data_IF_858181723412
#
_entry.id   IF_858181723412
#
_cell.length_a   1.000
_cell.length_b   1.000
_cell.length_c   1.000
_cell.angle_alpha   90.00
_cell.angle_beta   90.00
_cell.angle_gamma   90.00
#
_symmetry.space_group_name_H-M   'P 1'
#
loop_
_entity.id
_entity.type
_entity.pdbx_description
1 polymer ?
#
# COMPACT_ATOMS: atom_id res chain seq x y z
N UNK A 1 -3.03 12.97 12.86
CA UNK A 1 -3.01 11.43 13.10
C UNK A 1 -1.66 10.82 13.09
N UNK A 2 -0.61 11.09 12.17
CA UNK A 2 0.74 10.76 11.98
C UNK A 2 1.45 10.88 13.44
N UNK A 3 1.80 12.10 13.29
CA UNK A 3 2.35 12.41 15.08
C UNK A 3 1.73 11.72 16.11
N UNK A 4 0.53 11.69 16.19
CA UNK A 4 0.51 11.11 17.91
C UNK A 4 0.75 9.22 17.79
N UNK A 5 0.90 8.56 16.91
CA UNK A 5 0.86 7.01 16.52
C UNK A 5 2.50 6.85 16.43
N UNK A 6 3.13 7.62 15.81
CA UNK A 6 4.84 7.97 15.73
C UNK A 6 5.17 8.10 17.24
N UNK A 7 4.59 9.35 18.20
CA UNK A 7 4.90 9.29 19.48
C UNK A 7 4.45 8.33 20.18
N UNK A 8 3.50 7.75 20.26
CA UNK A 8 3.30 6.28 20.56
C UNK A 8 4.42 5.04 20.61
N UNK A 9 4.78 5.06 19.09
CA UNK A 9 6.08 4.24 19.17
C UNK A 9 7.58 4.83 19.61
N UNK A 10 7.42 5.92 19.86
CA UNK A 10 8.59 6.26 20.79
C UNK A 10 9.90 6.71 19.15
N UNK A 11 9.14 7.43 18.34
CA UNK A 11 10.14 8.01 17.70
C UNK A 11 10.29 9.06 17.77
N UNK A 12 12.65 9.11 17.69
CA UNK A 12 12.33 10.67 18.32
C UNK A 12 11.86 11.69 17.43
N UNK A 13 12.18 13.31 18.26
CA UNK A 13 11.42 14.35 17.92
C UNK A 13 11.67 14.80 15.79
N UNK A 14 12.66 14.54 15.80
CA UNK A 14 13.12 14.85 14.20
C UNK A 14 12.39 14.10 13.27
N UNK A 15 12.78 12.87 13.66
CA UNK A 15 11.82 12.06 12.82
C UNK A 15 10.74 12.14 12.87
N UNK A 16 9.58 12.35 13.85
CA UNK A 16 8.41 12.64 14.21
C UNK A 16 7.88 13.64 13.06
N UNK A 17 8.70 15.04 13.22
CA UNK A 17 8.41 16.30 12.54
C UNK A 17 8.79 15.67 10.85
N UNK A 18 10.10 15.23 10.21
CA UNK A 18 10.18 14.67 9.13
C UNK A 18 9.17 14.07 8.68
N UNK A 19 8.07 12.90 8.92
CA UNK A 19 7.33 12.11 9.27
C UNK A 19 6.24 13.04 9.15
N UNK A 20 5.89 14.17 9.50
CA UNK A 20 4.59 15.20 9.35
C UNK A 20 4.91 15.60 8.17
N UNK A 21 6.00 16.37 7.76
CA UNK A 21 6.08 17.08 6.56
C UNK A 21 5.96 16.03 5.51
N UNK A 22 6.38 15.07 5.35
CA UNK A 22 6.25 13.68 4.07
C UNK A 22 4.69 13.51 4.19
N UNK A 23 3.90 13.20 5.01
CA UNK A 23 2.76 13.18 4.73
C UNK A 23 1.81 14.40 4.48
N UNK A 24 2.27 15.76 4.98
CA UNK A 24 1.47 16.98 4.27
C UNK A 24 1.78 16.96 2.72
N UNK A 25 2.82 16.78 2.36
CA UNK A 25 3.46 16.72 1.08
C UNK A 25 3.09 15.62 -0.06
N UNK A 26 2.48 14.23 0.69
CA UNK A 26 1.61 13.40 -0.01
C UNK A 26 0.56 13.65 -0.12
N UNK A 27 -0.60 14.02 1.10
CA UNK A 27 -1.88 14.83 1.06
C UNK A 27 -2.45 15.82 -0.05
N UNK A 28 -0.66 16.91 0.10
CA UNK A 28 -1.34 18.07 -0.99
C UNK A 28 -1.01 17.61 -2.39
N UNK A 29 -0.01 16.69 -2.68
CA UNK A 29 -0.25 16.18 -3.74
C UNK A 29 -1.96 15.56 -4.27
N UNK A 30 -2.05 14.81 -3.64
CA UNK A 30 -3.05 14.15 -3.75
C UNK A 30 -5.01 15.24 -4.02
N UNK A 31 -4.88 16.49 -2.81
CA UNK A 31 -5.38 17.33 -2.95
C UNK A 31 -4.95 18.68 -3.98
N UNK A 32 -3.96 18.15 -4.48
CA UNK A 32 -4.00 18.87 -6.13
C UNK A 32 -4.38 18.27 -7.21
N UNK A 33 -4.45 17.00 -7.11
CA UNK A 33 -4.94 16.26 -8.25
C UNK A 33 -6.23 16.36 -8.43
N UNK A 34 -6.62 15.88 -7.10
CA UNK A 34 -8.05 16.30 -6.90
C UNK A 34 -9.11 17.23 -8.06
N UNK A 35 -8.44 18.31 -7.56
CA UNK A 35 -8.92 19.99 -8.00
C UNK A 35 -8.83 19.70 -9.57
N UNK A 36 -8.23 18.95 -10.23
CA UNK A 36 -7.74 18.36 -11.55
C UNK A 36 -8.91 18.01 -12.13
N UNK A 37 -9.61 17.22 -11.39
CA UNK A 37 -10.46 15.68 -11.97
C UNK A 37 -12.19 16.18 -11.56
N UNK A 38 -13.02 15.84 -12.02
CA UNK A 38 -14.52 16.40 -12.04
C UNK A 38 -15.17 15.20 -10.61
N UNK A 39 -14.46 13.74 -10.43
CA UNK A 39 -15.13 13.26 -9.61
C UNK A 39 -14.57 13.27 -8.10
N UNK A 40 -13.48 14.06 -7.64
CA UNK A 40 -12.84 14.04 -6.67
C UNK A 40 -11.50 12.98 -6.62
N UNK A 41 -10.92 13.08 -5.43
CA UNK A 41 -10.28 11.74 -4.85
C UNK A 41 -10.86 11.81 -3.53
N UNK A 42 -11.09 10.39 -3.78
CA UNK A 42 -11.29 9.94 -2.31
C UNK A 42 -10.15 9.05 -1.28
N UNK A 43 -9.35 10.20 -0.81
CA UNK A 43 -8.08 10.30 -0.12
C UNK A 43 -8.21 9.37 0.93
N UNK A 44 -7.21 8.58 1.15
CA UNK A 44 -7.55 7.65 2.67
C UNK A 44 -5.99 7.94 2.83
N UNK A 45 -5.55 7.85 3.94
CA UNK A 45 -4.05 7.87 5.20
C UNK A 45 -4.15 6.75 6.00
N UNK A 46 -2.95 5.42 5.56
CA UNK A 46 -3.04 4.52 6.28
C UNK A 46 -1.61 4.43 7.29
N UNK A 47 -1.92 4.51 8.22
CA UNK A 47 -0.71 3.54 8.72
C UNK A 47 -0.95 2.43 9.37
N UNK A 48 0.54 1.56 9.21
CA UNK A 48 0.78 0.11 9.74
C UNK A 48 2.09 0.01 10.07
N UNK A 49 2.33 -0.90 11.06
CA UNK A 49 3.69 -1.65 11.13
C UNK A 49 3.97 -2.79 10.02
N UNK A 50 5.24 -2.90 9.66
CA UNK A 50 5.59 -4.12 8.99
C UNK A 50 7.31 -4.36 9.34
N UNK A 51 7.43 -5.70 9.36
CA UNK A 51 8.61 -6.03 9.61
C UNK A 51 8.72 -6.69 10.85
N UNK A 52 9.77 -7.51 11.37
CA UNK A 52 10.19 -7.98 12.95
C UNK A 52 11.40 -7.81 13.23
N UNK A 53 11.59 -8.06 14.83
CA UNK A 53 12.65 -7.63 15.65
C UNK A 53 13.15 -6.62 15.38
N UNK A 54 14.40 -5.46 15.01
CA UNK A 54 14.96 -4.84 14.95
C UNK A 54 14.80 -4.01 13.28
N UNK A 55 13.93 -4.72 12.50
CA UNK A 55 13.80 -4.21 11.36
C UNK A 55 12.21 -4.04 11.29
N UNK A 56 11.99 -3.61 12.08
CA UNK A 56 10.72 -2.85 12.28
C UNK A 56 10.39 -1.48 11.78
N UNK A 57 9.04 -1.21 10.76
CA UNK A 57 8.97 -0.01 10.45
C UNK A 57 7.40 1.01 10.56
N UNK A 58 7.40 1.98 10.83
CA UNK A 58 6.26 2.33 10.39
C UNK A 58 5.68 2.96 8.79
N UNK A 59 5.51 2.31 8.18
CA UNK A 59 4.43 3.10 6.96
C UNK A 59 3.58 3.38 7.24
N UNK A 60 3.76 4.36 5.67
CA UNK A 60 2.55 5.42 6.12
C UNK A 60 1.95 5.38 4.68
N UNK A 61 1.36 5.28 4.06
CA UNK A 61 0.56 5.29 2.77
C UNK A 61 -0.59 6.44 2.35
N UNK A 62 -0.50 6.92 1.68
CA UNK A 62 -1.82 7.94 1.56
C UNK A 62 -1.97 7.44 -0.23
N UNK A 63 -3.58 7.30 -0.23
CA UNK A 63 -4.06 6.47 -1.43
C UNK A 63 -5.21 7.58 -1.78
N UNK A 64 -5.19 7.48 -3.33
CA UNK A 64 -6.55 8.35 -3.95
C UNK A 64 -6.81 7.36 -5.36
N UNK A 65 -8.09 7.34 -5.79
CA UNK A 65 -9.22 6.80 -6.50
C UNK A 65 -8.53 7.07 -7.67
N UNK A 66 -7.53 8.58 -8.00
CA UNK A 66 -7.24 8.60 -9.12
C UNK A 66 -6.01 7.88 -10.35
N UNK A 67 -6.56 7.41 -11.46
CA UNK A 67 -5.38 6.36 -11.63
C UNK A 67 -4.44 6.86 -12.40
N UNK A 68 -3.56 8.29 -12.23
CA UNK A 68 -3.07 8.93 -13.25
C UNK A 68 -1.85 8.07 -13.50
N UNK A 69 -1.19 7.28 -12.68
CA UNK A 69 0.33 6.22 -12.43
C UNK A 69 0.31 5.09 -13.44
N UNK A 70 -0.97 4.54 -13.73
CA UNK A 70 -1.13 2.61 -14.17
C UNK A 70 -0.45 2.58 -14.94
N UNK A 71 -0.38 4.13 -15.87
CA UNK A 71 1.03 3.36 -17.48
C UNK A 71 2.03 3.92 -16.61
N UNK A 72 2.82 4.35 -16.04
CA UNK A 72 4.36 5.05 -15.52
C UNK A 72 4.63 6.26 -15.89
N UNK A 73 3.59 7.06 -15.59
CA UNK A 73 4.26 8.34 -15.91
C UNK A 73 3.66 8.96 -13.93
N UNK A 74 5.16 8.32 -13.37
CA UNK A 74 5.37 8.45 -12.41
C UNK A 74 6.47 9.81 -12.34
N UNK A 75 6.28 10.94 -11.68
CA UNK A 75 7.19 12.20 -11.45
C UNK A 75 8.12 11.35 -10.44
N UNK A 76 9.40 11.72 -10.91
CA UNK A 76 10.38 11.23 -9.74
C UNK A 76 11.83 10.33 -10.38
N UNK A 77 11.18 9.31 -11.27
CA UNK A 77 12.43 8.25 -11.34
C UNK A 77 13.12 8.78 -13.18
N UNK A 78 12.70 9.73 -13.43
CA UNK A 78 13.25 10.30 -14.61
C UNK A 78 13.10 11.53 -15.28
N UNK A 79 12.61 12.15 -14.52
CA UNK A 79 11.99 13.70 -14.95
C UNK A 79 12.64 14.79 -14.42
N UNK A 80 13.46 15.41 -14.98
CA UNK A 80 13.97 16.73 -14.90
C UNK A 80 13.70 17.51 -13.42
N UNK A 81 14.57 17.46 -12.12
CA UNK A 81 14.88 18.12 -11.16
C UNK A 81 14.06 19.17 -11.60
N UNK A 82 12.84 19.54 -10.50
CA UNK A 82 11.97 21.01 -10.88
C UNK A 82 13.13 22.13 -10.18
N UNK A 83 13.23 22.94 -11.25
CA UNK A 83 14.20 24.43 -10.60
C UNK A 83 13.74 24.58 -9.12
N UNK A 84 15.09 25.41 -8.79
CA UNK A 84 15.17 24.94 -7.42
C UNK A 84 13.81 26.47 -6.88
N UNK A 85 13.62 27.33 -7.73
CA UNK A 85 12.18 28.34 -7.70
C UNK A 85 11.01 27.88 -8.03
N UNK A 86 11.16 26.48 -8.49
CA UNK A 86 9.48 25.49 -8.57
C UNK A 86 8.62 25.49 -7.34
N UNK A 87 7.42 26.19 -6.82
CA UNK A 87 6.58 26.16 -5.99
C UNK A 87 5.95 24.68 -6.48
N UNK A 88 5.88 24.19 -7.15
CA UNK A 88 5.24 23.03 -7.65
C UNK A 88 5.99 21.63 -8.02
N UNK A 89 5.71 20.40 -7.45
CA UNK A 89 6.10 19.20 -8.12
C UNK A 89 7.65 18.49 -7.29
N UNK A 90 8.01 19.67 -6.12
CA UNK A 90 9.00 19.11 -4.97
C UNK A 90 8.53 17.96 -3.84
N UNK A 91 7.05 18.06 -3.86
CA UNK A 91 6.71 16.84 -2.43
C UNK A 91 7.02 15.69 -2.65
N UNK A 92 7.76 14.86 -3.77
CA UNK A 92 8.11 13.39 -4.12
C UNK A 92 9.73 13.93 -3.61
N UNK A 93 10.13 14.59 -3.89
CA UNK A 93 11.75 14.87 -3.72
C UNK A 93 12.22 15.29 -2.13
N UNK A 94 10.82 15.96 -1.48
CA UNK A 94 11.24 16.33 0.35
C UNK A 94 10.88 14.40 0.43
N UNK A 95 10.56 14.00 -0.15
CA UNK A 95 9.47 12.55 0.55
C UNK A 95 10.75 11.57 0.51
N UNK A 96 11.57 11.38 -0.69
CA UNK A 96 12.81 10.75 -1.32
C UNK A 96 13.62 11.08 0.22
N UNK A 97 14.37 12.30 0.16
CA UNK A 97 15.43 13.05 0.98
C UNK A 97 14.86 12.40 2.06
N UNK A 98 13.84 12.81 3.14
CA UNK A 98 13.49 12.48 4.70
C UNK A 98 13.12 11.17 4.99
N UNK A 99 12.58 10.43 4.02
CA UNK A 99 12.47 8.59 3.85
C UNK A 99 14.11 8.18 3.25
N UNK A 100 15.30 8.79 2.92
CA UNK A 100 16.39 8.00 2.91
C UNK A 100 16.12 7.23 1.89
N UNK A 101 15.06 7.69 0.92
CA UNK A 101 14.75 6.69 -0.57
C UNK A 101 13.52 5.68 -0.05
N UNK A 102 13.40 5.68 1.23
CA UNK A 102 12.75 4.23 1.91
C UNK A 102 10.75 4.80 1.27
N UNK A 103 10.60 4.97 0.44
CA UNK A 103 9.19 5.21 -0.84
C UNK A 103 9.12 4.93 -1.70
N UNK A 104 7.95 4.76 -2.02
CA UNK A 104 7.29 4.02 -3.75
C UNK A 104 5.95 4.40 -3.66
N UNK A 105 5.21 3.69 -4.74
CA UNK A 105 4.03 3.71 -5.13
C UNK A 105 3.43 2.32 -5.72
N UNK A 106 2.06 2.47 -5.79
CA UNK A 106 1.80 0.83 -6.44
C UNK A 106 0.12 1.44 -6.66
N UNK A 107 -0.63 0.61 -7.89
CA UNK A 107 -2.16 0.15 -7.72
C UNK A 107 -2.32 -0.30 -6.77
N UNK A 108 -3.59 -0.08 -5.96
CA UNK A 108 -4.24 -0.71 -5.05
C UNK A 108 -5.92 -0.29 -4.89
N UNK A 109 -6.41 -0.35 -4.13
CA UNK A 109 -8.16 -0.35 -3.81
C UNK A 109 -8.06 0.42 -2.34
N UNK A 110 -8.83 0.97 -2.61
CA UNK A 110 -9.85 1.92 -1.22
C UNK A 110 -10.14 0.71 -0.20
N UNK A 111 -10.14 1.06 1.49
CA UNK A 111 -10.28 0.53 2.58
C UNK A 111 -11.50 0.62 2.87
N UNK A 112 -11.58 2.09 2.68
CA UNK A 112 -13.31 2.50 3.11
C UNK A 112 -14.37 2.71 2.50
N UNK A 113 -14.28 2.80 0.95
CA UNK A 113 -15.42 2.83 0.35
C UNK A 113 -16.18 1.52 0.45
N UNK A 114 -15.97 0.59 1.07
CA UNK A 114 -16.99 -0.57 0.79
C UNK A 114 -17.31 -1.55 -0.23
N UNK A 115 -16.68 -0.51 -1.48
CA UNK A 115 -16.91 -1.20 -2.91
C UNK A 115 -15.24 -1.63 -3.53
N UNK A 116 -14.24 -0.98 -2.65
CA UNK A 116 -12.86 -1.21 -3.00
C UNK A 116 -12.55 -0.26 -3.85
N UNK A 117 -12.53 0.75 -4.09
CA UNK A 117 -12.59 1.60 -5.65
C UNK A 117 -11.01 1.66 -5.72
N UNK A 118 -10.62 1.10 -7.10
CA UNK A 118 -9.64 1.08 -7.48
C UNK A 118 -8.51 2.32 -7.85
N UNK A 119 -7.47 2.93 -7.38
CA UNK A 119 -6.85 3.67 -7.53
C UNK A 119 -5.10 3.28 -6.74
N UNK A 120 -4.01 4.43 -6.68
CA UNK A 120 -3.32 4.02 -6.21
C UNK A 120 -2.49 4.42 -4.75
N UNK A 121 -1.36 3.84 -4.26
CA UNK A 121 -1.09 4.76 -2.82
C UNK A 121 0.38 5.02 -3.38
N UNK A 122 0.62 6.21 -2.51
CA UNK A 122 1.95 6.88 -2.45
C UNK A 122 2.23 5.98 -0.87
N UNK A 123 3.56 6.10 -0.72
CA UNK A 123 4.22 5.42 0.95
C UNK A 123 5.61 6.45 0.89
N UNK A 124 6.20 5.95 1.92
CA UNK A 124 6.92 6.39 2.85
C UNK A 124 7.14 5.03 4.33
N UNK A 125 8.34 4.36 4.61
CA UNK A 125 8.58 3.69 5.93
C UNK A 125 9.71 4.66 6.33
N UNK A 126 9.39 4.49 7.92
CA UNK A 126 10.37 4.88 8.81
C UNK A 126 10.63 3.91 9.60
N UNK A 127 12.12 4.25 10.34
CA UNK A 127 12.46 2.89 11.21
C UNK A 127 11.57 3.16 12.47
N UNK A 128 10.43 2.01 13.04
CA UNK A 128 10.80 2.64 14.40
C UNK A 128 11.38 1.65 15.54
N UNK A 129 11.32 2.23 16.42
CA UNK A 129 12.15 1.61 17.71
C UNK A 129 11.43 0.24 17.82
N UNK A 130 11.60 -0.36 18.13
CA UNK A 130 11.19 -1.78 19.10
C UNK A 130 10.58 -1.05 20.30
N UNK A 131 9.45 -0.32 20.44
CA UNK A 131 8.93 0.13 21.52
C UNK A 131 8.42 -1.51 22.57
N UNK A 132 8.84 -1.33 23.47
CA UNK A 132 8.86 -2.86 24.17
C UNK A 132 7.60 -3.13 24.67
N UNK A 133 6.55 -2.69 24.03
CA UNK A 133 5.13 -2.78 24.58
C UNK A 133 4.36 -1.52 23.72
N UNK A 134 3.71 -2.09 22.50
CA UNK A 134 2.52 -1.36 22.33
C UNK A 134 2.37 -2.06 20.72
N UNK A 135 1.13 -2.44 20.77
CA UNK A 135 -0.24 -2.56 21.52
C UNK A 135 -1.25 -3.19 20.73
N UNK A 136 -1.95 -4.00 21.02
CA UNK A 136 -3.69 -4.44 20.94
C UNK A 136 -3.72 -5.44 20.33
N UNK A 137 -3.07 -6.00 19.06
CA UNK A 137 -3.98 -6.98 18.43
C UNK A 137 -2.90 -8.38 18.23
N UNK A 138 -3.56 -8.55 19.35
CA UNK A 138 -3.09 -10.06 19.23
C UNK A 138 -2.48 -10.96 17.75
N UNK A 139 -1.38 -11.16 17.71
CA UNK A 139 -1.40 -12.23 16.67
C UNK A 139 -1.56 -13.19 15.84
N UNK A 140 -2.11 -13.55 14.99
CA UNK A 140 -2.38 -14.74 14.30
C UNK A 140 -1.32 -15.32 14.89
N UNK A 141 -1.84 -16.79 15.14
CA UNK A 141 -0.91 -18.21 16.09
C UNK A 141 -1.23 -19.49 14.91
N UNK A 142 -2.27 -19.34 14.02
CA UNK A 142 -2.73 -20.23 13.32
C UNK A 142 -2.41 -19.80 11.57
N UNK A 143 -1.95 -20.65 10.21
CA UNK A 143 -2.28 -20.68 9.44
C UNK A 143 -3.84 -19.99 8.61
N UNK A 144 -4.93 -20.64 9.73
CA UNK A 144 -6.18 -20.37 9.72
C UNK A 144 -6.76 -19.04 10.28
N UNK A 145 -5.90 -18.41 11.31
CA UNK A 145 -6.61 -17.01 12.00
C UNK A 145 -5.79 -15.97 10.85
N UNK A 146 -4.53 -16.56 10.19
CA UNK A 146 -3.64 -15.41 9.61
C UNK A 146 -4.52 -15.14 8.30
N UNK A 147 -5.10 -16.67 7.50
CA UNK A 147 -6.21 -16.22 6.65
C UNK A 147 -7.24 -15.84 6.83
N UNK A 148 -8.02 -16.19 7.90
CA UNK A 148 -9.27 -14.88 7.95
C UNK A 148 -8.92 -13.82 7.85
N UNK A 149 -7.95 -13.14 8.89
CA UNK A 149 -7.81 -11.66 9.02
C UNK A 149 -7.37 -11.56 7.86
N UNK A 150 -7.32 -11.94 6.63
CA UNK A 150 -6.49 -11.67 5.09
C UNK A 150 -7.61 -11.59 4.10
N UNK A 151 -8.60 -12.49 4.23
CA UNK A 151 -9.91 -12.75 3.79
C UNK A 151 -10.58 -11.74 4.06
N UNK A 152 -10.83 -10.70 5.21
CA UNK A 152 -11.89 -10.22 5.71
C UNK A 152 -11.19 -8.72 5.23
N UNK A 153 -9.88 -8.50 5.18
CA UNK A 153 -9.60 -7.48 4.80
C UNK A 153 -9.44 -7.32 3.23
N UNK A 154 -9.46 -8.08 2.65
CA UNK A 154 -9.25 -8.25 0.87
C UNK A 154 -10.74 -8.06 0.61
N UNK A 155 -11.74 -8.53 1.00
CA UNK A 155 -13.29 -8.61 1.09
C UNK A 155 -13.74 -6.87 1.52
N UNK A 156 -13.53 -6.13 2.40
CA UNK A 156 -13.36 -5.19 2.19
C UNK A 156 -13.12 -4.17 1.43
N UNK A 157 -12.23 -4.61 0.44
CA UNK A 157 -11.52 -3.96 -0.57
C UNK A 157 -12.04 -4.66 -2.55
N UNK A 158 -13.44 -5.07 -1.56
CA UNK A 158 -14.12 -5.19 -3.18
C UNK A 158 -14.02 -6.82 -3.98
N UNK A 159 -12.69 -7.59 -3.14
CA UNK A 159 -12.65 -9.05 -3.29
C UNK A 159 -14.07 -9.90 -2.74
N UNK A 160 -15.02 -9.55 -2.15
CA UNK A 160 -15.62 -10.49 -1.59
C UNK A 160 -16.51 -11.15 -2.39
N UNK A 161 -16.91 -12.65 -1.99
CA UNK A 161 -17.26 -13.45 -3.48
C UNK A 161 -16.58 -14.03 -4.63
N UNK A 162 -15.34 -13.68 -4.72
CA UNK A 162 -14.65 -14.03 -5.59
C UNK A 162 -13.27 -15.11 -5.01
N UNK A 163 -12.63 -15.13 -3.67
CA UNK A 163 -12.01 -15.67 -2.95
C UNK A 163 -12.49 -16.68 -2.65
N UNK A 164 -11.41 -17.90 -2.81
CA UNK A 164 -12.08 -19.32 -2.79
C UNK A 164 -10.75 -19.95 -1.31
N UNK A 165 -11.01 -19.99 -0.57
CA UNK A 165 -10.38 -20.74 0.56
C UNK A 165 -10.00 -22.21 0.53
N UNK A 166 -8.97 -22.68 0.66
CA UNK A 166 -9.04 -24.52 1.45
C UNK A 166 -7.69 -24.49 2.37
N UNK A 167 -8.08 -25.01 3.86
CA UNK A 167 -7.79 -25.08 5.16
C UNK A 167 -7.24 -26.75 5.40
N UNK A 168 -5.88 -26.50 5.69
CA UNK A 168 -5.42 -27.89 6.21
C UNK A 168 -5.01 -27.77 7.64
N UNK A 169 -6.04 -27.57 8.47
CA UNK A 169 -5.51 -27.81 10.32
C UNK A 169 -4.69 -28.65 10.41
N UNK A 170 -4.17 -30.15 9.83
CA UNK A 170 -3.39 -30.77 10.10
C UNK A 170 -1.91 -30.36 10.07
N UNK A 171 -1.84 -29.71 8.96
CA UNK A 171 -0.78 -29.29 8.31
C UNK A 171 -0.18 -27.59 9.02
N UNK A 172 -1.32 -27.14 9.52
CA UNK A 172 -1.24 -25.59 9.64
C UNK A 172 -1.04 -24.80 8.52
N UNK A 173 -1.70 -25.54 7.55
CA UNK A 173 -1.89 -24.52 6.24
C UNK A 173 -2.94 -24.15 5.79
N UNK A 174 -2.96 -23.04 5.12
CA UNK A 174 -4.24 -22.39 4.64
C UNK A 174 -3.67 -21.71 3.25
N UNK A 175 -5.21 -21.75 1.90
CA UNK A 175 -4.75 -21.04 0.71
C UNK A 175 -5.39 -20.22 0.41
N UNK A 176 -5.46 -19.42 0.12
CA UNK A 176 -6.44 -18.61 -0.68
C UNK A 176 -6.46 -17.71 -1.80
N UNK A 177 -6.82 -18.66 -2.88
CA UNK A 177 -7.00 -18.30 -4.31
C UNK A 177 -8.31 -16.53 -4.52
N UNK A 178 -7.34 -15.84 -5.03
CA UNK A 178 -7.92 -14.22 -4.93
C UNK A 178 -8.55 -14.46 -6.69
N UNK A 179 -7.55 -14.99 -7.67
CA UNK A 179 -7.67 -14.65 -9.22
C UNK A 179 -7.05 -15.80 -9.67
N UNK A 180 -7.25 -15.96 -11.21
CA UNK A 180 -6.53 -16.82 -11.79
C UNK A 180 -4.81 -16.52 -11.71
N UNK A 181 -3.83 -17.43 -11.57
CA UNK A 181 -2.71 -17.48 -11.22
C UNK A 181 -2.27 -16.60 -9.73
N UNK A 182 -3.18 -15.82 -8.95
CA UNK A 182 -2.79 -14.85 -7.90
C UNK A 182 -3.12 -15.73 -6.80
N UNK A 183 -2.28 -16.30 -5.86
CA UNK A 183 -2.99 -16.82 -4.48
C UNK A 183 -1.60 -16.65 -3.18
N UNK A 184 -2.77 -16.73 -2.46
CA UNK A 184 -1.82 -16.00 -1.18
C UNK A 184 -1.84 -17.81 -0.32
N UNK A 185 -0.92 -18.24 -0.06
CA UNK A 185 -1.12 -19.13 0.84
C UNK A 185 0.08 -18.71 2.67
N UNK A 186 -0.48 -19.72 3.81
CA UNK A 186 -0.21 -19.23 5.03
C UNK A 186 0.09 -20.64 5.36
N UNK A 187 1.57 -20.61 5.96
CA UNK A 187 2.51 -22.40 6.87
C UNK A 187 3.05 -21.37 7.94
N UNK A 188 3.08 -22.47 9.39
CA UNK A 188 4.06 -22.18 10.53
C UNK A 188 4.49 -20.77 10.40
N UNK A 189 3.63 -19.98 10.47
CA UNK A 189 3.79 -18.77 10.47
C UNK A 189 4.73 -17.45 9.34
N UNK A 190 4.53 -18.12 8.00
CA UNK A 190 4.76 -17.72 6.97
C UNK A 190 3.62 -17.43 6.31
N UNK A 191 3.40 -16.44 5.47
CA UNK A 191 2.76 -15.75 4.44
C UNK A 191 3.22 -16.02 3.32
N UNK A 192 2.98 -16.59 2.26
CA UNK A 192 3.51 -16.53 0.65
C UNK A 192 2.92 -15.69 0.04
N UNK A 193 3.17 -15.25 -1.61
CA UNK A 193 1.97 -14.87 -2.36
C UNK A 193 2.85 -15.33 -3.75
N UNK A 194 1.51 -16.32 -4.69
CA UNK A 194 2.40 -16.48 -6.02
C UNK A 194 1.54 -15.51 -6.71
N UNK A 195 1.90 -15.06 -7.86
CA UNK A 195 1.34 -14.46 -9.02
C UNK A 195 2.11 -14.44 -10.34
N UNK A 196 1.55 -14.21 -11.54
CA UNK A 196 2.03 -14.01 -12.67
C UNK A 196 3.55 -12.75 -12.51
N UNK A 197 4.82 -13.04 -12.84
CA UNK A 197 5.69 -12.04 -13.06
C UNK A 197 6.04 -11.59 -11.79
N UNK A 198 5.77 -12.29 -10.68
CA UNK A 198 6.23 -11.98 -9.59
C UNK A 198 7.14 -12.72 -8.68
N UNK A 199 8.28 -12.58 -8.15
CA UNK A 199 9.12 -13.64 -8.14
C UNK A 199 8.49 -13.84 -6.48
N UNK A 200 8.65 -15.28 -5.84
CA UNK A 200 7.90 -15.83 -4.65
C UNK A 200 8.31 -14.88 -3.46
N UNK A 201 7.59 -14.07 -2.85
CA UNK A 201 7.94 -13.25 -1.70
C UNK A 201 7.37 -14.12 -0.44
N UNK A 202 8.24 -13.74 1.10
CA UNK A 202 7.99 -14.97 2.03
C UNK A 202 7.78 -13.49 3.41
N UNK A 203 6.54 -13.37 3.98
CA UNK A 203 6.46 -12.79 5.18
C UNK A 203 6.09 -13.67 6.41
N UNK A 204 5.78 -12.59 7.63
CA UNK A 204 5.62 -12.90 8.89
C UNK A 204 4.26 -12.70 9.07
N UNK A 205 3.34 -13.45 9.71
CA UNK A 205 2.33 -12.88 9.96
C UNK A 205 1.61 -11.69 10.90
N UNK A 206 2.72 -11.12 11.33
CA UNK A 206 3.22 -9.92 12.04
C UNK A 206 3.26 -8.80 10.50
N UNK A 207 2.91 -9.44 9.44
CA UNK A 207 3.00 -8.44 8.10
C UNK A 207 2.00 -8.66 7.13
N UNK A 208 0.71 -9.26 7.89
CA UNK A 208 -0.33 -10.02 7.08
C UNK A 208 -0.91 -8.38 6.36
N UNK A 209 -0.73 -7.49 6.69
CA UNK A 209 -1.57 -5.53 6.18
C UNK A 209 -0.45 -5.90 4.63
N UNK A 210 0.76 -5.91 4.48
CA UNK A 210 1.85 -6.44 3.66
C UNK A 210 1.51 -6.98 2.49
N UNK A 211 1.23 -8.28 3.34
CA UNK A 211 0.36 -9.59 2.70
C UNK A 211 -0.47 -8.82 1.46
N UNK A 212 -1.38 -8.33 2.08
CA UNK A 212 -2.78 -7.74 1.82
C UNK A 212 -2.27 -6.64 0.72
N UNK A 213 -1.37 -6.17 1.18
CA UNK A 213 -0.94 -4.71 -0.17
C UNK A 213 -0.78 -5.38 -1.19
N UNK A 214 0.63 -6.40 -1.28
CA UNK A 214 1.15 -6.91 -2.14
C UNK A 214 0.47 -7.92 -3.02
N UNK A 215 -1.05 -8.79 -2.45
CA UNK A 215 -2.09 -9.03 -3.27
C UNK A 215 -2.90 -8.49 -3.99
N UNK A 216 -3.28 -7.37 -3.64
CA UNK A 216 -4.19 -6.17 -4.35
C UNK A 216 -3.18 -5.48 -5.06
N UNK A 217 -1.64 -5.15 -5.06
CA UNK A 217 -0.77 -4.75 -5.97
C UNK A 217 -0.99 -5.90 -7.48
N UNK A 218 -0.48 -6.89 -7.07
CA UNK A 218 -0.41 -7.82 -8.24
C UNK A 218 -1.60 -7.82 -9.01
N UNK A 219 -3.04 -8.05 -8.18
CA UNK A 219 -3.94 -8.39 -9.40
C UNK A 219 -4.50 -6.98 -9.92
N UNK A 220 -4.20 -5.69 -9.37
CA UNK A 220 -4.25 -4.27 -9.78
C UNK A 220 -3.75 -4.68 -11.19
N UNK A 221 -2.39 -4.91 -11.15
CA UNK A 221 -1.58 -5.18 -12.25
C UNK A 221 -1.64 -6.18 -13.45
N UNK A 222 -2.37 -7.10 -12.88
CA UNK A 222 -2.98 -8.46 -13.68
C UNK A 222 -4.27 -7.61 -14.25
N UNK A 223 -4.98 -6.97 -13.99
CA UNK A 223 -6.24 -6.18 -14.74
C UNK A 223 -5.56 -5.35 -15.22
N UNK A 224 -4.58 -4.41 -15.00
CA UNK A 224 -4.15 -2.98 -15.65
C UNK A 224 -3.65 -3.79 -17.19
N UNK A 225 -3.07 -4.69 -16.81
CA UNK A 225 -2.24 -5.42 -18.32
C UNK A 225 -3.37 -6.03 -18.75
N UNK A 226 -4.07 -6.67 -18.88
CA UNK A 226 -5.59 -7.62 -19.43
C UNK A 226 -6.33 -6.72 -20.01
N UNK A 227 -6.66 -5.49 -19.62
CA UNK A 227 -7.44 -4.25 -20.47
C UNK A 227 -6.43 -2.84 -21.13
N UNK A 228 -6.09 -2.91 -22.19
CA UNK A 228 -5.70 -1.61 -22.75
C UNK A 228 -6.41 -0.44 -22.99
N UNK A 229 -7.66 -0.98 -23.26
CA UNK A 229 -8.70 -0.37 -23.87
C UNK A 229 -10.03 0.41 -22.97
N UNK A 230 -10.13 0.02 -21.84
CA UNK A 230 -10.96 1.06 -20.88
C UNK A 230 -10.31 2.17 -20.33
N UNK A 231 -9.38 2.89 -21.16
CA UNK A 231 -8.51 3.63 -21.01
C UNK A 231 -8.65 4.65 -21.78
N UNK A 232 -9.04 4.64 -23.07
CA UNK A 232 -8.78 5.40 -24.16
C UNK A 232 -9.88 6.56 -24.55
N UNK A 233 -10.21 7.28 -23.32
CA UNK A 233 -11.22 8.10 -23.28
C UNK A 233 -10.31 9.07 -23.07
N UNK A 234 -8.67 9.64 -23.31
CA UNK A 234 -8.61 10.69 -22.91
C UNK A 234 -6.82 11.12 -23.52
N UNK A 235 -6.84 10.22 -24.83
CA UNK A 235 -5.72 11.44 -25.94
C UNK A 235 -6.66 11.13 -27.01
N UNK A 236 -6.11 12.84 -27.64
CA UNK A 236 -6.43 13.05 -28.98
C UNK A 236 -7.57 13.53 -29.68
N UNK A 237 -8.13 14.59 -29.52
CA UNK A 237 -7.30 15.67 -30.40
C UNK A 237 -7.89 17.12 -31.21
N UNK A 238 -7.01 18.26 -31.11
CA UNK A 238 -7.31 18.76 -32.12
C UNK A 238 -8.10 20.54 -31.49
N UNK A 239 -7.71 22.10 -31.38
CA UNK A 239 -6.60 22.68 -32.49
C UNK A 239 -6.03 23.79 -31.30
#
# INVERSE_FOLDING_TARGET
>A
MFRRVAGELALDRDTVDDGVTMVSELAANTLHASKRHPHGANPEVWLYLRGTGMRVELVCKVFDTLPSWAHGNVPGRSVRRAPADAMSGRGLEVVHELSGGHWGHHLTRSRLSGSGAPGKAVWFSLPAPLAGGSAGRMRPVTAGDAMTELEHDLSSRGFGGKLVRADDVGADMAVLSIASGLTVWCRSAGAWLRAPGVSQQQWSYSDLVEVGEQAVQAHESIVASADPFLLAGATSTGA
#
